data_IF_366556763456
#
_entry.id   IF_366556763456
#
_cell.length_a   1.000
_cell.length_b   1.000
_cell.length_c   1.000
_cell.angle_alpha   90.00
_cell.angle_beta   90.00
_cell.angle_gamma   90.00
#
_symmetry.space_group_name_H-M   'P 1'
#
loop_
_entity.id
_entity.type
_entity.pdbx_description
1 polymer ?
#
# COMPACT_ATOMS: atom_id res chain seq x y z
N UNK A 1 -9.04 10.62 0.14
CA UNK A 1 -7.59 10.57 0.57
C UNK A 1 -6.50 9.81 -0.30
N UNK A 2 -5.33 10.04 -0.43
CA UNK A 2 -4.07 9.64 -1.33
C UNK A 2 -3.88 7.97 -1.09
N UNK A 3 -4.31 7.25 0.35
CA UNK A 3 -4.12 6.39 0.95
C UNK A 3 -5.40 5.58 0.49
N UNK A 4 -6.65 6.34 0.65
CA UNK A 4 -8.26 5.69 0.18
C UNK A 4 -8.38 5.34 -1.15
N UNK A 5 -7.58 6.50 -2.06
CA UNK A 5 -7.82 5.98 -3.58
C UNK A 5 -6.56 4.59 -4.23
N UNK A 6 -5.34 4.97 -3.64
CA UNK A 6 -4.48 3.56 -3.82
C UNK A 6 -5.62 2.48 -3.51
N UNK A 7 -6.08 2.38 -2.20
CA UNK A 7 -6.85 0.98 -1.98
C UNK A 7 -8.07 0.74 -2.85
N UNK A 8 -8.59 1.79 -3.35
CA UNK A 8 -9.70 1.60 -4.62
C UNK A 8 -9.38 1.85 -5.73
N UNK A 9 -7.83 1.48 -6.45
CA UNK A 9 -7.61 1.18 -7.34
C UNK A 9 -7.00 -0.11 -7.19
N UNK A 10 -6.03 -0.15 -6.14
CA UNK A 10 -5.79 -1.60 -5.80
C UNK A 10 -6.96 -2.72 -5.97
N UNK A 11 -8.13 -2.33 -5.30
CA UNK A 11 -9.09 -3.54 -5.26
C UNK A 11 -9.81 -3.37 -6.90
N UNK A 12 -9.76 -2.55 -7.80
CA UNK A 12 -10.03 -2.56 -8.84
C UNK A 12 -9.22 -3.11 -10.16
N UNK A 13 -7.98 -3.36 -9.89
CA UNK A 13 -6.74 -4.17 -10.92
C UNK A 13 -6.79 -5.07 -10.60
N UNK A 14 -6.76 -6.36 -11.77
CA UNK A 14 -6.73 -7.58 -11.56
C UNK A 14 -4.73 -8.30 -11.67
N UNK A 15 -4.50 -8.70 -10.39
CA UNK A 15 -3.46 -9.36 -10.74
C UNK A 15 -3.23 -10.19 -11.33
N UNK A 16 -4.07 -10.47 -12.07
CA UNK A 16 -4.14 -11.83 -12.81
C UNK A 16 -3.48 -11.45 -14.10
N UNK A 17 -3.64 -9.77 -14.63
CA UNK A 17 -2.93 -8.71 -15.73
C UNK A 17 -1.48 -8.44 -15.63
N UNK A 18 -1.00 -7.71 -16.49
CA UNK A 18 0.05 -7.31 -16.45
C UNK A 18 -0.23 -5.81 -15.71
N UNK A 19 0.41 -5.67 -14.19
CA UNK A 19 0.34 -4.63 -13.55
C UNK A 19 1.35 -3.34 -13.65
N UNK A 20 1.06 -2.41 -14.11
CA UNK A 20 2.02 -1.05 -14.42
C UNK A 20 2.41 -0.40 -13.09
N UNK A 21 3.22 -0.45 -12.54
CA UNK A 21 3.40 0.45 -11.17
C UNK A 21 3.35 1.88 -11.45
N UNK A 22 3.98 2.18 -12.88
CA UNK A 22 4.34 3.48 -13.10
C UNK A 22 2.55 4.37 -13.36
N UNK A 23 1.65 3.36 -14.08
CA UNK A 23 0.41 4.33 -14.51
C UNK A 23 -0.40 4.32 -13.28
N UNK A 24 -0.28 3.43 -12.11
CA UNK A 24 -1.05 3.27 -10.65
C UNK A 24 -0.28 4.39 -10.22
N UNK A 25 1.35 4.62 -9.91
CA UNK A 25 1.53 6.20 -9.54
C UNK A 25 0.71 7.38 -10.14
N UNK A 26 0.95 7.57 -11.28
CA UNK A 26 0.74 8.81 -11.83
C UNK A 26 -0.77 8.59 -12.09
N UNK A 27 -1.77 7.87 -11.25
CA UNK A 27 -3.12 8.10 -11.28
C UNK A 27 -3.07 8.69 -9.79
N UNK A 28 -2.41 8.46 -9.09
CA UNK A 28 -2.40 8.90 -7.43
C UNK A 28 -2.04 10.24 -7.37
N UNK A 29 -0.37 10.75 -7.96
CA UNK A 29 -0.58 11.82 -8.54
C UNK A 29 -1.35 12.98 -8.87
N UNK A 30 -1.82 12.80 -9.86
CA UNK A 30 -3.40 13.31 -10.57
C UNK A 30 -4.29 14.00 -9.57
N UNK A 31 -4.39 13.14 -8.68
CA UNK A 31 -5.65 13.60 -7.41
C UNK A 31 -4.67 13.58 -6.41
N UNK A 32 -3.71 14.04 -6.33
CA UNK A 32 -2.76 14.81 -5.15
C UNK A 32 -3.38 16.52 -4.85
N UNK A 33 -3.97 16.91 -4.20
CA UNK A 33 -4.57 18.22 -3.61
C UNK A 33 -2.87 19.28 -3.80
N UNK A 34 -1.86 18.67 -2.81
CA UNK A 34 -1.13 19.51 -2.08
C UNK A 34 0.75 19.13 -2.96
N UNK A 35 1.26 20.49 -2.74
CA UNK A 35 2.82 20.10 -3.88
C UNK A 35 3.17 19.31 -2.79
N UNK A 36 3.32 18.87 -1.32
CA UNK A 36 4.05 17.86 -0.95
C UNK A 36 3.44 16.80 -1.35
N UNK A 37 2.63 16.20 -0.69
CA UNK A 37 2.52 14.96 -1.82
C UNK A 37 3.04 14.91 -2.94
N UNK A 38 2.48 15.68 -3.66
CA UNK A 38 2.64 15.68 -5.59
C UNK A 38 3.93 15.59 -5.24
N UNK A 39 4.94 15.88 -4.80
CA UNK A 39 6.66 16.16 -4.78
C UNK A 39 7.09 14.49 -4.40
N UNK A 40 6.25 14.51 -3.42
CA UNK A 40 6.90 12.67 -2.45
C UNK A 40 5.97 11.72 -3.48
N UNK A 41 4.90 11.50 -4.51
CA UNK A 41 4.45 10.70 -5.49
C UNK A 41 5.98 10.44 -6.55
N UNK A 42 5.97 12.33 -7.08
CA UNK A 42 7.20 12.34 -7.94
C UNK A 42 8.68 10.86 -7.52
N UNK A 43 8.89 11.34 -6.36
CA UNK A 43 9.91 11.05 -5.68
C UNK A 43 9.95 9.30 -5.48
N UNK A 44 8.81 8.90 -5.01
CA UNK A 44 8.70 7.51 -5.17
C UNK A 44 8.72 7.15 -6.72
N UNK A 45 8.04 7.52 -7.55
CA UNK A 45 8.20 7.02 -8.99
C UNK A 45 9.63 7.05 -9.47
N UNK A 46 10.35 8.08 -8.98
CA UNK A 46 11.90 8.18 -9.32
C UNK A 46 12.69 7.14 -9.15
N UNK A 47 12.82 7.08 -7.29
CA UNK A 47 13.15 5.57 -6.92
C UNK A 47 13.14 4.20 -7.56
N UNK A 48 11.44 4.38 -7.94
CA UNK A 48 11.64 2.79 -8.57
C UNK A 48 11.80 2.81 -9.78
N UNK A 49 12.02 3.87 -10.94
CA UNK A 49 12.50 4.03 -11.77
C UNK A 49 14.09 3.54 -11.55
N UNK A 50 14.59 3.74 -10.69
CA UNK A 50 15.86 3.71 -10.39
C UNK A 50 16.31 2.67 -10.09
N UNK A 51 15.02 1.94 -9.82
CA UNK A 51 15.47 0.64 -8.96
C UNK A 51 16.38 0.44 -7.50
N UNK A 52 15.91 1.92 -6.65
CA UNK A 52 16.77 2.11 -5.76
C UNK A 52 16.31 1.33 -4.37
N UNK A 53 17.24 0.86 -3.98
CA UNK A 53 16.42 0.18 -2.53
C UNK A 53 15.97 0.84 -1.45
N UNK A 54 15.41 -0.43 -0.45
CA UNK A 54 14.51 0.43 0.60
C UNK A 54 15.35 1.40 1.34
N UNK A 55 16.69 1.55 1.57
CA UNK A 55 17.54 2.16 2.76
C UNK A 55 17.26 3.49 2.08
N UNK A 56 17.43 3.80 0.85
CA UNK A 56 17.76 5.15 0.12
C UNK A 56 16.02 5.24 -0.32
N UNK A 57 15.30 4.80 -0.46
CA UNK A 57 13.84 5.04 -0.31
C UNK A 57 13.39 5.63 1.47
N UNK A 58 14.03 5.64 1.85
CA UNK A 58 13.73 6.19 3.64
C UNK A 58 14.44 7.21 3.56
N UNK A 59 15.55 7.10 3.24
CA UNK A 59 16.62 8.19 3.41
C UNK A 59 16.30 9.73 2.45
N UNK A 60 15.77 9.74 1.24
CA UNK A 60 14.62 10.59 0.54
C UNK A 60 13.22 10.98 0.49
N UNK A 61 12.50 9.44 1.50
CA UNK A 61 11.22 9.96 1.41
C UNK A 61 10.97 10.31 2.91
N UNK A 62 11.67 9.42 3.86
CA UNK A 62 10.97 9.32 5.54
C UNK A 62 10.46 8.10 5.64
N UNK A 63 10.27 7.98 6.72
CA UNK A 63 9.68 7.12 7.64
C UNK A 63 8.78 7.16 8.56
N UNK A 64 8.64 8.09 8.68
CA UNK A 64 8.21 8.72 10.54
C UNK A 64 6.41 8.62 10.55
N UNK A 65 5.83 8.80 11.69
CA UNK A 65 4.57 9.04 11.55
C UNK A 65 3.68 9.87 10.42
N UNK A 66 4.73 10.51 10.59
CA UNK A 66 4.13 12.18 9.42
C UNK A 66 3.39 11.36 8.24
N UNK A 67 2.28 11.81 7.95
CA UNK A 67 1.37 11.66 6.59
C UNK A 67 2.56 11.72 4.97
N UNK A 68 3.18 12.76 5.31
CA UNK A 68 3.73 12.93 3.71
C UNK A 68 5.60 12.45 3.88
N UNK A 69 6.07 11.16 5.12
CA UNK A 69 6.15 10.02 4.96
C UNK A 69 5.56 8.92 5.12
N UNK A 70 5.57 8.35 5.86
CA UNK A 70 4.63 6.78 5.99
C UNK A 70 3.53 6.71 4.64
N UNK A 71 3.11 7.74 4.25
CA UNK A 71 1.83 7.24 3.02
C UNK A 71 3.25 7.08 1.68
N UNK A 72 3.86 8.05 1.52
CA UNK A 72 4.70 7.59 0.24
C UNK A 72 5.62 6.20 0.63
N UNK A 73 6.27 6.35 1.74
CA UNK A 73 6.78 4.98 1.57
C UNK A 73 6.09 3.38 1.82
N UNK A 74 4.93 3.56 2.52
CA UNK A 74 3.82 2.30 2.08
C UNK A 74 3.74 2.20 0.67
N UNK A 75 3.35 3.26 -0.14
CA UNK A 75 3.41 3.40 -2.15
C UNK A 75 4.63 2.39 -2.41
N UNK A 76 5.69 2.83 -1.41
CA UNK A 76 6.78 2.46 -2.89
C UNK A 76 6.95 1.20 -1.97
N UNK A 77 7.26 0.56 -1.02
CA UNK A 77 7.18 -0.57 -0.54
C UNK A 77 5.62 -1.51 -1.22
N UNK A 78 4.78 -0.92 -1.89
CA UNK A 78 3.81 -1.95 -2.47
C UNK A 78 4.06 -1.97 -3.49
N UNK A 79 4.20 -0.76 -4.45
CA UNK A 79 4.87 -0.78 -6.01
C UNK A 79 6.46 -1.13 -6.62
N UNK A 80 7.26 -1.16 -5.32
CA UNK A 80 8.47 -2.45 -5.44
C UNK A 80 8.15 -3.91 -5.20
N UNK A 81 7.07 -4.14 -4.82
CA UNK A 81 6.65 -5.59 -4.20
C UNK A 81 4.96 -5.86 -4.35
N UNK A 82 4.37 -5.62 -5.77
CA UNK A 82 3.31 -5.47 -6.26
C UNK A 82 2.80 -7.21 -5.79
N UNK A 83 3.47 -8.19 -6.32
CA UNK A 83 3.41 -9.51 -6.73
C UNK A 83 3.16 -10.44 -5.41
N UNK A 84 4.21 -9.81 -4.27
CA UNK A 84 4.09 -10.66 -3.03
C UNK A 84 3.67 -9.97 -1.69
N UNK A 85 3.05 -9.88 -1.19
CA UNK A 85 2.15 -9.41 0.32
C UNK A 85 3.57 -9.51 1.97
N UNK A 86 4.48 -10.45 1.85
CA UNK A 86 4.95 -10.59 2.45
C UNK A 86 6.53 -9.75 2.72
N UNK A 87 6.89 -10.03 1.01
CA UNK A 87 7.99 -8.85 0.44
C UNK A 87 7.68 -7.37 0.55
N UNK A 88 6.39 -6.45 0.41
CA UNK A 88 5.80 -6.04 0.63
C UNK A 88 5.51 -5.24 2.01
N UNK A 89 5.59 -6.39 3.12
CA UNK A 89 5.52 -5.81 4.65
C UNK A 89 6.35 -5.82 4.62
N UNK A 90 7.62 -6.44 4.71
CA UNK A 90 9.24 -6.86 5.05
C UNK A 90 9.84 -5.42 4.66
N UNK A 91 9.71 -5.01 3.01
CA UNK A 91 9.94 -4.11 2.82
C UNK A 91 9.76 -2.24 3.39
N UNK A 92 8.19 -2.93 4.07
CA UNK A 92 7.86 -1.37 4.77
C UNK A 92 8.13 -1.87 6.79
N UNK A 93 8.26 -2.55 7.32
CA UNK A 93 8.43 -2.29 8.78
C UNK A 93 10.11 -3.14 9.10
N UNK A 94 11.42 -3.66 8.05
CA UNK A 94 12.67 -3.76 8.07
C UNK A 94 13.31 -2.45 8.28
N UNK A 95 13.10 -1.46 8.54
CA UNK A 95 13.56 -0.45 8.18
C UNK A 95 13.53 0.79 9.04
N UNK A 96 12.69 0.87 9.99
CA UNK A 96 12.73 1.63 11.01
C UNK A 96 11.47 2.56 10.71
N UNK A 97 11.67 3.79 11.47
CA UNK A 97 10.68 4.33 12.15
C UNK A 97 9.17 3.85 12.57
N UNK A 98 7.96 4.06 12.17
CA UNK A 98 6.68 4.36 12.46
C UNK A 98 6.23 2.43 11.90
N UNK A 99 6.91 1.51 12.23
CA UNK A 99 6.97 0.21 11.51
C UNK A 99 5.41 0.10 11.38
N UNK A 100 4.61 0.25 12.69
CA UNK A 100 3.16 -0.35 12.39
C UNK A 100 1.85 0.69 11.36
N UNK A 101 1.91 1.97 11.60
CA UNK A 101 1.75 2.35 10.40
C UNK A 101 2.08 2.27 9.05
N UNK A 102 3.40 2.21 8.62
CA UNK A 102 3.97 2.00 7.29
C UNK A 102 3.29 0.29 7.03
N UNK A 103 3.49 -0.50 8.22
CA UNK A 103 3.20 -1.98 7.73
C UNK A 103 1.35 -1.63 7.66
N UNK A 104 0.82 -1.53 8.23
CA UNK A 104 -0.64 -1.15 8.07
C UNK A 104 -0.82 -0.53 6.63
N UNK A 105 -0.90 0.56 6.46
CA UNK A 105 -0.82 1.79 5.08
C UNK A 105 -0.40 0.43 3.54
N UNK A 106 0.68 0.03 3.94
CA UNK A 106 1.38 -1.08 2.65
C UNK A 106 0.71 -1.98 2.75
N UNK A 107 0.00 -3.03 3.63
CA UNK A 107 -0.64 -4.22 3.88
C UNK A 107 -2.20 -3.82 3.13
N UNK A 108 -2.70 -2.62 3.04
CA UNK A 108 -3.81 -2.33 3.47
C UNK A 108 -3.91 -1.86 1.64
N UNK A 109 -3.18 -1.39 1.00
CA UNK A 109 -2.54 -1.37 -0.30
C UNK A 109 -2.62 -2.99 -1.04
N UNK A 110 -1.64 -3.52 -0.93
CA UNK A 110 -1.38 -4.99 -1.09
C UNK A 110 -2.04 -5.95 -0.84
N UNK A 111 -3.08 -6.32 0.14
CA UNK A 111 -4.22 -7.46 0.58
C UNK A 111 -5.48 -6.64 -0.18
N UNK A 112 -5.64 -5.60 -0.88
CA UNK A 112 -6.77 -4.97 -1.39
C UNK A 112 -6.47 -5.32 -2.76
N UNK A 113 -5.43 -5.71 -3.35
CA UNK A 113 -4.99 -6.02 -4.70
C UNK A 113 -4.56 -7.50 -5.05
N UNK A 114 -3.55 -7.93 -3.91
CA UNK A 114 -3.36 -9.31 -4.24
C UNK A 114 -5.02 -10.65 -3.73
N UNK A 115 -5.74 -9.80 -2.72
CA UNK A 115 -6.87 -10.69 -2.30
C UNK A 115 -6.33 -11.67 -0.94
N UNK A 116 -7.14 -12.36 -0.47
CA UNK A 116 -7.27 -12.76 1.13
C UNK A 116 -6.19 -14.33 0.82
N UNK A 117 -6.62 -14.89 0.07
CA UNK A 117 -5.77 -15.89 -0.38
C UNK A 117 -3.90 -15.91 -0.73
N UNK A 118 -3.77 -14.48 -0.77
CA UNK A 118 -2.14 -14.14 -0.51
C UNK A 118 -1.46 -14.04 0.75
N UNK A 119 -2.51 -13.93 1.73
CA UNK A 119 -2.39 -13.40 2.78
C UNK A 119 -1.68 -14.96 3.47
N UNK A 120 -0.63 -15.08 4.13
CA UNK A 120 0.09 -16.12 5.26
C UNK A 120 -0.49 -16.56 6.10
N UNK A 121 -1.46 -17.59 5.88
CA UNK A 121 -2.28 -18.31 6.81
C UNK A 121 -1.82 -18.10 8.47
N UNK A 122 -0.40 -18.87 9.15
CA UNK A 122 0.34 -18.46 9.75
C UNK A 122 0.17 -17.44 10.60
N UNK A 123 -0.01 -16.04 9.56
CA UNK A 123 -0.30 -14.96 10.30
C UNK A 123 -1.83 -14.67 10.76
N UNK A 124 -2.37 -14.94 9.75
CA UNK A 124 -3.88 -14.50 9.53
C UNK A 124 -4.84 -15.46 10.85
N UNK A 125 -3.77 -16.28 11.37
CA UNK A 125 -4.17 -17.30 12.47
C UNK A 125 -3.70 -16.66 14.14
N UNK A 126 -2.45 -15.81 14.15
CA UNK A 126 -2.47 -14.79 15.15
C UNK A 126 -3.14 -13.41 14.72
N UNK A 127 -3.82 -13.50 14.40
CA UNK A 127 -4.43 -12.02 14.24
C UNK A 127 -5.50 -11.99 15.36
N UNK A 128 -5.23 -10.95 16.22
CA UNK A 128 -6.37 -10.71 17.12
C UNK A 128 -7.66 -10.15 16.71
N UNK A 129 -8.79 -10.43 17.17
CA UNK A 129 -10.15 -10.59 16.41
C UNK A 129 -10.16 -10.65 15.06
N UNK A 130 -9.52 -11.91 14.88
CA UNK A 130 -9.15 -12.41 13.27
C UNK A 130 -11.84 -12.37 12.81
N UNK A 131 -12.03 -12.91 13.62
CA UNK A 131 -13.01 -13.26 13.21
C UNK A 131 -14.14 -11.82 12.99
N UNK A 132 -14.04 -11.23 14.00
CA UNK A 132 -14.74 -9.32 13.68
C UNK A 132 -14.14 -9.05 12.67
N UNK A 133 -13.03 -8.65 12.24
CA UNK A 133 -12.34 -8.18 11.15
C UNK A 133 -12.62 -8.70 9.59
N UNK A 134 -12.51 -9.35 9.90
CA UNK A 134 -12.98 -10.74 8.70
C UNK A 134 -15.13 -10.36 8.54
N UNK A 135 -16.02 -9.74 9.59
CA UNK A 135 -17.53 -9.62 9.46
C UNK A 135 -17.49 -8.72 9.09
N UNK A 136 -16.43 -7.71 9.31
CA UNK A 136 -16.81 -6.26 9.27
C UNK A 136 -16.42 -6.32 7.84
N UNK A 137 -15.12 -6.57 7.49
CA UNK A 137 -14.70 -6.66 5.84
C UNK A 137 -15.94 -7.16 4.90
N UNK A 138 -16.81 -8.29 5.47
CA UNK A 138 -18.29 -8.86 4.44
C UNK A 138 -19.09 -7.35 4.70
N UNK A 139 -19.48 -6.96 5.54
CA UNK A 139 -19.96 -5.63 6.15
C UNK A 139 -19.84 -4.70 5.24
N UNK A 140 -18.57 -4.40 4.84
CA UNK A 140 -17.96 -3.31 4.09
C UNK A 140 -18.16 -3.93 2.36
N UNK A 141 -18.35 -5.05 2.07
CA UNK A 141 -18.52 -5.60 1.04
C UNK A 141 -19.98 -5.59 0.27
N UNK A 142 -21.05 -5.64 1.48
CA UNK A 142 -22.13 -5.85 1.39
C UNK A 142 -22.98 -4.68 0.92
N UNK A 143 -22.50 -3.25 1.73
CA UNK A 143 -22.71 -2.26 1.86
C UNK A 143 -21.97 -1.32 0.38
N UNK A 144 -21.11 -1.83 -0.62
CA UNK A 144 -20.32 -1.56 -1.84
C UNK A 144 -21.40 -2.64 -2.75
N UNK A 145 -22.09 -3.25 -2.62
CA UNK A 145 -23.20 -3.70 -3.37
C UNK A 145 -24.39 -3.69 -3.11
N UNK A 146 -24.58 -2.34 -2.32
CA UNK A 146 -26.60 -2.08 -2.47
C UNK A 146 -26.48 -0.42 -2.71
N UNK A 147 -24.96 0.19 -2.88
CA UNK A 147 -25.16 1.24 -3.50
C UNK A 147 -24.85 1.67 -4.79
N UNK A 148 -25.31 0.67 -6.15
CA UNK A 148 -25.52 0.56 -6.86
C UNK A 148 -26.93 0.50 -7.76
#
# INVERSE_FOLDING_TARGET
PIQSLAIGLAVRTDPGFSFEPFDFIYKLEQKAKTDEIKSKLRLVKDLLQNNAPPKEAIKSIGCSVAVHESMPFSLYSFLKHPTSFKDCLYCAVLHGGDRDTLGAMACSISGAFLGIRSLPVKWLDKLENKEYITELARELLKSRSTSC
#
